data_IF_970575834268
#
_entry.id   IF_970575834268
#
_cell.length_a   1.000
_cell.length_b   1.000
_cell.length_c   1.000
_cell.angle_alpha   90.00
_cell.angle_beta   90.00
_cell.angle_gamma   90.00
#
_symmetry.space_group_name_H-M   'P 1'
#
loop_
_entity.id
_entity.type
_entity.pdbx_description
1 polymer ?
#
# COMPACT_ATOMS: atom_id res chain seq x y z
N UNK A 1 32.40 -17.69 -13.63
CA UNK A 1 31.48 -17.08 -12.25
C UNK A 1 29.78 -15.83 -13.13
N UNK A 2 28.97 -16.12 -13.12
CA UNK A 2 27.64 -15.94 -13.71
C UNK A 2 28.38 -14.64 -13.06
N UNK A 3 27.19 -13.22 -13.52
CA UNK A 3 26.77 -12.08 -12.86
C UNK A 3 26.35 -12.14 -11.68
N UNK A 4 25.16 -13.49 -12.01
CA UNK A 4 24.39 -13.83 -10.27
C UNK A 4 25.37 -14.09 -9.44
N UNK A 5 26.08 -15.27 -9.56
CA UNK A 5 27.28 -15.14 -8.42
C UNK A 5 27.93 -14.32 -7.84
N UNK A 6 28.62 -13.34 -8.90
CA UNK A 6 29.02 -12.30 -8.33
C UNK A 6 28.24 -11.65 -7.10
N UNK A 7 27.33 -11.12 -7.77
CA UNK A 7 26.13 -10.29 -6.87
C UNK A 7 26.14 -11.17 -5.63
N UNK A 8 26.02 -12.12 -5.89
CA UNK A 8 25.81 -13.19 -4.21
C UNK A 8 26.75 -12.97 -3.58
N UNK A 9 28.01 -12.97 -3.80
CA UNK A 9 29.15 -12.74 -3.30
C UNK A 9 29.46 -11.39 -2.93
N UNK A 10 29.21 -10.10 -3.41
CA UNK A 10 28.61 -8.74 -2.94
C UNK A 10 28.08 -8.81 -1.46
N UNK A 11 26.63 -8.99 -1.81
CA UNK A 11 25.85 -8.99 -0.69
C UNK A 11 25.70 -10.34 0.45
N UNK A 12 26.80 -10.68 0.44
CA UNK A 12 27.47 -11.55 1.90
C UNK A 12 27.71 -10.69 2.82
N UNK A 13 28.76 -9.38 2.20
CA UNK A 13 28.81 -8.25 3.04
C UNK A 13 27.96 -7.63 3.14
N UNK A 14 28.52 -6.42 4.48
CA UNK A 14 27.31 -4.96 4.66
C UNK A 14 27.95 -4.17 3.38
N UNK A 15 27.18 -3.62 2.56
CA UNK A 15 27.45 -2.49 2.08
C UNK A 15 25.95 -2.30 1.37
N UNK A 16 26.41 -1.05 0.10
CA UNK A 16 25.32 -0.65 -0.48
C UNK A 16 25.48 -1.17 -2.18
N UNK A 17 24.67 -1.17 -3.32
CA UNK A 17 24.82 -2.07 -3.93
C UNK A 17 23.91 -1.42 -5.05
N UNK A 18 24.36 -0.32 -6.25
CA UNK A 18 23.22 0.28 -7.48
C UNK A 18 23.51 -0.25 -8.72
N UNK A 19 22.66 -1.46 -8.88
CA UNK A 19 22.22 -2.12 -10.19
C UNK A 19 23.01 -1.22 -11.45
N UNK A 20 23.56 -1.79 -12.06
CA UNK A 20 24.43 -0.99 -13.55
C UNK A 20 23.73 -1.97 -14.91
N UNK A 21 22.85 -2.88 -14.65
CA UNK A 21 21.99 -3.79 -15.47
C UNK A 21 20.98 -4.76 -14.53
N UNK A 22 19.69 -5.28 -15.82
CA UNK A 22 19.36 -6.87 -15.08
C UNK A 22 20.38 -7.35 -14.99
N UNK A 23 20.14 -7.99 -13.73
CA UNK A 23 20.40 -9.64 -13.24
C UNK A 23 19.35 -10.46 -13.48
N UNK A 24 19.64 -11.50 -14.05
CA UNK A 24 18.45 -12.27 -14.65
C UNK A 24 19.61 -13.98 -14.30
N UNK A 25 18.71 -14.77 -13.59
CA UNK A 25 19.33 -15.71 -12.97
C UNK A 25 19.73 -16.84 -14.44
N UNK A 26 20.45 -18.04 -13.90
CA UNK A 26 20.67 -18.51 -15.05
C UNK A 26 19.99 -20.38 -14.24
N UNK A 27 20.20 -21.12 -14.99
CA UNK A 27 19.49 -22.48 -14.50
C UNK A 27 20.21 -23.23 -12.80
N UNK A 28 21.64 -22.41 -13.09
CA UNK A 28 22.28 -22.72 -11.98
C UNK A 28 22.47 -21.47 -10.55
N UNK A 29 21.67 -20.40 -10.87
CA UNK A 29 21.46 -19.42 -10.10
C UNK A 29 20.73 -19.43 -8.91
N UNK A 30 20.70 -19.71 -7.44
CA UNK A 30 20.09 -19.74 -6.07
C UNK A 30 19.68 -18.48 -5.91
N UNK A 31 18.39 -18.89 -5.22
CA UNK A 31 17.92 -17.75 -3.77
C UNK A 31 19.18 -16.72 -3.79
N UNK A 32 19.25 -15.50 -3.31
CA UNK A 32 20.44 -14.75 -2.93
C UNK A 32 20.09 -14.71 -0.97
N UNK A 33 20.68 -14.89 -0.63
CA UNK A 33 20.65 -15.47 0.76
C UNK A 33 21.96 -14.14 1.24
N UNK A 34 21.07 -13.31 2.47
CA UNK A 34 21.79 -12.07 3.39
C UNK A 34 21.55 -12.77 4.42
N UNK A 35 22.98 -12.94 4.71
CA UNK A 35 23.01 -13.75 6.29
C UNK A 35 23.06 -12.68 7.62
N UNK A 36 22.92 -13.39 8.68
CA UNK A 36 22.52 -12.67 9.96
C UNK A 36 23.40 -11.94 10.47
N UNK A 37 22.78 -10.91 10.60
CA UNK A 37 24.07 -9.60 10.94
C UNK A 37 24.52 -8.67 9.69
N UNK A 38 24.33 -9.16 8.48
CA UNK A 38 24.44 -8.08 7.08
C UNK A 38 23.75 -7.10 7.18
N UNK A 39 24.12 -6.25 6.41
CA UNK A 39 23.48 -5.13 5.96
C UNK A 39 23.35 -4.54 4.68
N UNK A 40 22.31 -4.86 4.26
CA UNK A 40 22.50 -5.05 2.60
C UNK A 40 21.59 -3.54 2.21
N UNK A 41 21.81 -2.90 1.19
CA UNK A 41 20.96 -1.62 0.19
C UNK A 41 21.28 -1.76 -0.88
N UNK A 42 20.38 -1.93 -1.77
CA UNK A 42 20.35 -2.08 -3.15
C UNK A 42 19.52 -1.13 -3.29
N UNK A 43 19.95 -0.17 -4.12
CA UNK A 43 19.30 0.33 -5.47
C UNK A 43 18.87 0.14 -6.47
N UNK A 44 17.86 -0.50 -6.78
CA UNK A 44 17.71 -1.36 -8.54
C UNK A 44 18.04 -0.11 -9.12
N UNK A 45 18.07 0.72 -9.36
CA UNK A 45 17.95 1.96 -10.14
C UNK A 45 17.57 1.65 -11.99
N UNK A 46 16.04 1.44 -11.68
CA UNK A 46 15.37 1.05 -13.22
C UNK A 46 15.69 -0.32 -13.63
N UNK A 47 16.55 -0.90 -12.87
CA UNK A 47 16.90 -2.83 -13.75
C UNK A 47 16.20 -3.79 -12.26
N UNK A 48 16.44 -4.90 -13.13
CA UNK A 48 15.60 -6.09 -12.48
C UNK A 48 16.21 -6.94 -12.07
N UNK A 49 15.94 -7.38 -10.65
CA UNK A 49 16.82 -8.94 -10.22
C UNK A 49 15.91 -10.13 -10.51
N UNK A 50 15.75 -11.05 -11.84
CA UNK A 50 15.08 -11.35 -12.12
C UNK A 50 15.86 -13.15 -11.80
N UNK A 51 14.52 -14.22 -11.26
CA UNK A 51 15.29 -15.44 -11.45
C UNK A 51 14.45 -16.07 -12.18
N UNK A 52 13.69 -15.63 -13.37
CA UNK A 52 12.95 -16.65 -14.14
C UNK A 52 12.78 -17.63 -14.16
N UNK A 53 12.27 -17.75 -12.81
CA UNK A 53 11.25 -19.17 -12.43
C UNK A 53 9.79 -18.35 -13.00
N UNK A 54 9.65 -19.16 -14.42
CA UNK A 54 8.01 -18.28 -14.97
C UNK A 54 6.84 -19.75 -14.65
N UNK A 55 7.55 -21.19 -14.55
CA UNK A 55 6.87 -21.97 -14.93
C UNK A 55 6.95 -23.46 -13.53
N UNK A 56 5.86 -24.00 -13.62
CA UNK A 56 5.31 -24.64 -12.28
C UNK A 56 6.47 -26.30 -12.53
N UNK A 57 6.84 -26.31 -13.44
CA UNK A 57 7.77 -27.33 -14.12
C UNK A 57 9.08 -27.46 -14.79
N UNK A 58 9.18 -26.01 -14.49
CA UNK A 58 10.95 -26.12 -14.92
C UNK A 58 12.23 -26.91 -14.06
N UNK A 59 11.89 -27.93 -14.34
CA UNK A 59 12.82 -29.19 -13.35
C UNK A 59 14.02 -28.82 -13.78
N UNK A 60 14.79 -27.62 -14.49
CA UNK A 60 16.09 -27.93 -14.86
C UNK A 60 16.00 -26.99 -13.59
N UNK A 61 15.66 -25.89 -12.80
CA UNK A 61 16.35 -24.91 -12.03
C UNK A 61 15.61 -25.30 -10.70
N UNK A 62 16.81 -24.83 -9.51
CA UNK A 62 16.23 -24.75 -8.18
C UNK A 62 15.00 -23.65 -8.15
N UNK A 63 14.21 -23.87 -7.66
CA UNK A 63 12.99 -23.65 -7.05
C UNK A 63 13.79 -22.03 -5.69
N UNK A 64 12.78 -21.39 -5.90
CA UNK A 64 12.64 -20.71 -4.39
C UNK A 64 12.83 -19.21 -4.36
N UNK A 65 12.47 -18.13 -3.56
CA UNK A 65 12.35 -16.77 -3.86
C UNK A 65 13.51 -16.24 -4.47
N UNK A 66 13.69 -15.29 -4.90
CA UNK A 66 14.70 -14.15 -5.11
C UNK A 66 15.35 -13.46 -4.07
N UNK A 67 15.31 -13.42 -2.78
CA UNK A 67 15.48 -13.15 -1.93
C UNK A 67 15.69 -14.09 -0.70
N UNK A 68 16.91 -14.86 0.29
CA UNK A 68 16.39 -14.86 1.60
C UNK A 68 16.57 -14.16 2.66
N UNK A 69 16.43 -13.19 3.12
CA UNK A 69 17.09 -12.08 4.34
C UNK A 69 16.70 -12.60 5.64
N UNK A 70 18.28 -12.87 6.16
CA UNK A 70 17.97 -13.70 7.35
C UNK A 70 18.81 -12.13 8.66
N UNK A 71 19.44 -11.23 8.02
CA UNK A 71 20.08 -9.68 8.30
C UNK A 71 19.79 -8.71 8.27
N UNK A 72 19.59 -7.61 7.32
CA UNK A 72 18.87 -6.27 7.44
C UNK A 72 19.25 -5.80 5.71
N UNK A 73 18.04 -5.86 4.86
CA UNK A 73 17.83 -5.67 3.18
C UNK A 73 17.10 -4.30 3.58
N UNK A 74 18.01 -3.34 2.74
CA UNK A 74 17.18 -2.32 2.31
C UNK A 74 17.07 -2.35 0.72
N UNK A 75 15.85 -1.91 0.40
CA UNK A 75 15.17 -1.86 -1.55
C UNK A 75 15.11 -0.62 -1.79
N UNK A 76 15.68 0.03 -2.37
CA UNK A 76 14.79 1.27 -2.85
C UNK A 76 15.59 1.60 -4.41
N UNK A 77 14.69 2.04 -6.00
CA UNK A 77 15.04 2.34 -6.71
C UNK A 77 15.09 3.86 -7.26
N UNK A 78 16.18 4.41 -8.07
CA UNK A 78 16.40 5.59 -7.36
C UNK A 78 16.20 6.46 -8.95
N UNK A 79 15.79 5.41 -10.05
CA UNK A 79 15.35 5.97 -11.54
C UNK A 79 14.14 5.53 -11.96
N UNK A 80 13.14 4.34 -11.02
CA UNK A 80 12.33 4.11 -10.87
C UNK A 80 12.20 2.42 -12.14
N UNK A 81 11.38 1.95 -12.10
CA UNK A 81 10.82 0.77 -12.68
C UNK A 81 11.70 -0.36 -12.54
N UNK A 82 12.25 -0.59 -11.77
CA UNK A 82 13.41 -1.86 -10.75
C UNK A 82 11.99 -2.60 -10.09
N UNK A 83 12.88 -3.46 -10.41
CA UNK A 83 11.73 -5.03 -10.23
C UNK A 83 12.82 -6.18 -9.83
N UNK A 84 11.96 -6.46 -8.79
CA UNK A 84 12.48 -8.43 -7.90
C UNK A 84 11.53 -8.92 -8.50
N UNK A 85 12.05 -9.70 -9.20
CA UNK A 85 10.51 -10.71 -9.68
C UNK A 85 11.12 -12.25 -10.12
N UNK A 86 10.18 -12.81 -10.86
CA UNK A 86 10.46 -14.71 -11.33
C UNK A 86 11.38 -15.20 -10.46
N UNK A 87 10.71 -15.07 -9.47
CA UNK A 87 10.92 -16.38 -8.08
C UNK A 87 9.33 -16.86 -7.83
N UNK A 88 9.85 -18.47 -8.08
CA UNK A 88 8.67 -19.32 -7.77
C UNK A 88 9.47 -20.17 -6.41
N UNK A 89 8.62 -20.31 -5.24
CA UNK A 89 9.13 -21.28 -4.26
C UNK A 89 7.58 -21.57 -3.64
N UNK A 90 8.14 -23.04 -3.20
CA UNK A 90 7.66 -24.39 -2.68
C UNK A 90 7.14 -23.64 -1.09
N UNK A 91 7.78 -23.19 -0.47
CA UNK A 91 7.68 -22.55 0.75
C UNK A 91 7.14 -21.50 1.16
N UNK A 92 6.51 -20.85 0.44
CA UNK A 92 5.92 -19.26 0.84
C UNK A 92 7.22 -18.30 0.30
N UNK A 93 6.76 -16.98 -0.30
CA UNK A 93 7.43 -15.81 -0.36
C UNK A 93 8.29 -15.83 -1.46
N UNK A 94 7.65 -15.72 -2.68
CA UNK A 94 8.01 -15.84 -4.23
C UNK A 94 9.06 -15.14 -4.37
N UNK A 95 8.67 -13.98 -4.31
CA UNK A 95 9.50 -12.68 -4.17
C UNK A 95 10.76 -12.59 -3.43
N UNK A 96 10.20 -12.73 -1.92
CA UNK A 96 11.45 -12.50 -0.79
C UNK A 96 10.81 -13.35 0.00
N UNK A 97 11.81 -14.18 0.66
CA UNK A 97 11.48 -14.66 2.38
C UNK A 97 12.29 -13.86 3.46
N UNK A 98 10.98 -13.11 4.32
CA UNK A 98 12.23 -11.94 5.04
C UNK A 98 11.99 -13.01 6.55
N UNK A 99 13.28 -12.99 6.89
CA UNK A 99 13.58 -13.41 8.45
C UNK A 99 14.23 -12.41 9.32
N UNK A 100 14.55 -11.09 8.95
CA UNK A 100 15.16 -10.28 9.10
C UNK A 100 14.26 -8.99 9.41
N UNK A 101 15.21 -8.07 8.98
CA UNK A 101 14.81 -6.89 8.85
C UNK A 101 14.53 -6.45 7.31
N UNK A 102 13.62 -6.28 6.48
CA UNK A 102 13.49 -5.77 5.12
C UNK A 102 12.87 -4.12 4.96
N UNK A 103 13.35 -3.40 4.39
CA UNK A 103 13.15 -1.61 4.18
C UNK A 103 12.54 -1.50 2.60
N UNK A 104 11.62 -1.55 2.15
CA UNK A 104 10.83 -1.18 1.01
C UNK A 104 11.08 0.54 0.70
N UNK A 105 11.57 0.94 0.20
CA UNK A 105 11.87 2.15 -0.35
C UNK A 105 11.32 2.69 -1.68
N UNK A 106 11.42 1.85 -2.28
CA UNK A 106 11.11 1.96 -3.95
C UNK A 106 11.01 0.45 -4.46
N UNK A 107 10.63 0.36 -6.18
CA UNK A 107 11.18 -0.15 -6.88
C UNK A 107 10.01 -1.45 -6.61
N UNK A 108 9.77 -2.48 -7.44
CA UNK A 108 8.64 -3.28 -7.42
C UNK A 108 8.75 -5.03 -7.20
N UNK A 109 8.39 -5.13 -5.83
CA UNK A 109 8.53 -6.44 -5.91
C UNK A 109 7.12 -7.20 -6.39
N UNK A 110 7.16 -7.94 -7.58
CA UNK A 110 6.48 -8.22 -8.27
C UNK A 110 6.44 -9.42 -9.74
N UNK A 111 5.52 -10.12 -10.21
CA UNK A 111 5.44 -11.22 -10.71
C UNK A 111 6.14 -12.06 -10.08
N UNK A 112 6.18 -12.40 -8.81
CA UNK A 112 6.55 -13.54 -8.35
C UNK A 112 5.17 -14.93 -7.66
N UNK A 113 6.02 -15.84 -7.88
CA UNK A 113 4.87 -16.94 -7.25
C UNK A 113 5.21 -17.67 -6.32
N UNK A 114 3.93 -18.71 -5.81
CA UNK A 114 3.85 -19.28 -4.96
C UNK A 114 3.22 -21.03 -5.02
N UNK A 115 3.22 -21.46 -4.79
CA UNK A 115 2.41 -22.48 -4.74
C UNK A 115 2.62 -23.36 -3.18
N UNK A 116 3.31 -22.87 -2.44
CA UNK A 116 3.98 -23.02 -0.90
C UNK A 116 2.77 -22.01 -0.03
N UNK A 117 2.52 -22.69 1.76
CA UNK A 117 1.88 -22.33 2.27
C UNK A 117 1.35 -20.54 2.78
N UNK A 118 2.21 -19.53 1.87
CA UNK A 118 2.34 -18.51 2.67
C UNK A 118 3.01 -17.17 1.63
N UNK A 119 2.55 -16.36 0.57
CA UNK A 119 3.10 -15.24 0.53
C UNK A 119 3.87 -14.87 -1.18
N UNK A 120 2.47 -14.84 -1.83
CA UNK A 120 3.20 -14.60 -3.26
C UNK A 120 4.64 -13.86 -3.80
N UNK A 121 4.12 -12.64 -3.23
CA UNK A 121 5.58 -11.38 -3.10
C UNK A 121 6.30 -11.63 -2.07
N UNK A 122 5.59 -11.78 -0.56
CA UNK A 122 6.74 -11.81 0.15
C UNK A 122 6.35 -11.76 1.57
N UNK A 123 7.04 -13.48 2.28
CA UNK A 123 6.48 -14.02 3.43
C UNK A 123 7.51 -13.61 4.23
N UNK A 124 6.48 -12.54 5.27
CA UNK A 124 7.82 -11.79 6.37
C UNK A 124 7.17 -13.06 8.10
N UNK A 125 8.33 -13.57 8.14
CA UNK A 125 8.69 -14.50 9.16
C UNK A 125 8.29 -14.34 10.46
N UNK A 126 8.42 -15.03 11.85
CA UNK A 126 8.26 -14.89 12.76
C UNK A 126 9.46 -14.04 13.42
N UNK A 127 9.25 -12.71 14.24
CA UNK A 127 9.87 -12.21 14.29
C UNK A 127 10.70 -11.30 13.54
N UNK A 128 10.27 -11.61 12.54
CA UNK A 128 11.41 -10.32 11.16
C UNK A 128 10.29 -9.07 11.12
N UNK A 129 11.03 -7.97 10.64
CA UNK A 129 10.18 -6.96 10.60
C UNK A 129 10.13 -6.37 8.90
N UNK A 130 9.02 -6.08 8.23
CA UNK A 130 9.29 -5.36 6.84
C UNK A 130 8.53 -3.73 7.18
N UNK A 131 9.38 -2.82 6.99
CA UNK A 131 9.07 -1.69 6.59
C UNK A 131 8.62 -1.23 4.99
N UNK A 132 7.47 -0.71 4.95
CA UNK A 132 7.14 -0.17 3.74
C UNK A 132 6.62 1.16 3.68
N UNK A 133 7.94 1.62 3.10
CA UNK A 133 7.87 3.29 2.70
C UNK A 133 7.79 3.92 1.71
N UNK A 134 6.87 3.60 0.52
CA UNK A 134 7.18 3.54 -0.88
C UNK A 134 7.30 1.86 -1.36
N UNK A 135 7.71 2.01 -2.86
CA UNK A 135 7.69 1.13 -3.81
C UNK A 135 6.17 0.43 -3.95
N UNK A 136 6.08 -0.54 -4.49
CA UNK A 136 5.16 -1.27 -4.94
C UNK A 136 4.99 -3.36 -4.49
N UNK A 137 3.97 -3.57 -4.36
CA UNK A 137 4.36 -5.00 -4.35
C UNK A 137 2.84 -5.30 -4.99
N UNK A 138 3.15 -5.84 -6.68
CA UNK A 138 2.32 -6.13 -7.57
C UNK A 138 2.12 -7.39 -8.18
N UNK A 139 1.23 -7.69 -8.38
CA UNK A 139 0.97 -9.25 -9.08
C UNK A 139 1.92 -10.38 -8.68
N UNK A 140 1.67 -10.48 -7.81
CA UNK A 140 2.47 -11.60 -7.00
C UNK A 140 1.05 -12.81 -7.01
N UNK A 141 1.33 -13.95 -6.52
CA UNK A 141 0.11 -15.03 -6.61
C UNK A 141 0.77 -15.98 -5.66
N UNK A 142 -0.16 -16.10 -5.20
CA UNK A 142 -0.26 -17.51 -4.08
C UNK A 142 -1.37 -18.57 -4.34
N UNK A 143 -0.50 -19.28 -5.32
CA UNK A 143 -1.37 -20.84 -5.66
C UNK A 143 -1.33 -21.62 -4.24
N UNK A 144 -2.95 -22.35 -4.24
CA UNK A 144 -2.95 -22.99 -3.05
C UNK A 144 -2.84 -22.41 -1.60
N UNK A 145 -2.52 -21.06 -1.40
CA UNK A 145 -1.89 -20.89 0.09
C UNK A 145 -2.51 -19.27 0.01
N UNK A 146 -2.04 -18.52 0.99
CA UNK A 146 -2.34 -17.26 1.64
C UNK A 146 -1.85 -15.90 1.55
N UNK A 147 -2.08 -15.29 1.49
CA UNK A 147 -1.50 -13.59 1.49
C UNK A 147 -0.91 -13.29 -0.08
N UNK A 148 -1.46 -13.25 -1.09
CA UNK A 148 -1.17 -13.45 -2.31
C UNK A 148 0.08 -12.44 -2.92
N UNK A 149 0.28 -10.80 -2.16
CA UNK A 149 1.22 -9.92 -1.58
C UNK A 149 1.84 -10.72 -0.49
N UNK A 150 1.38 -10.25 0.15
CA UNK A 150 2.35 -10.76 1.71
C UNK A 150 1.41 -11.67 2.51
N UNK A 151 2.13 -12.58 3.04
CA UNK A 151 1.79 -12.92 4.05
C UNK A 151 2.96 -12.61 5.45
N UNK A 152 1.86 -12.17 6.44
CA UNK A 152 2.64 -11.62 7.75
C UNK A 152 2.78 -13.15 8.62
N UNK A 153 4.08 -12.98 9.16
CA UNK A 153 3.91 -13.75 10.62
C UNK A 153 4.77 -12.82 11.92
N UNK A 154 4.96 -11.69 11.59
CA UNK A 154 6.15 -11.07 12.60
C UNK A 154 5.36 -9.42 12.32
N UNK A 155 6.03 -8.69 12.01
CA UNK A 155 6.41 -7.50 12.23
C UNK A 155 5.75 -6.24 10.71
N UNK A 156 4.45 -5.77 10.12
CA UNK A 156 4.87 -5.04 9.32
C UNK A 156 4.52 -3.41 9.52
N UNK A 157 5.33 -2.50 9.18
CA UNK A 157 5.02 -1.45 9.51
C UNK A 157 4.78 -0.70 7.87
N UNK A 158 3.58 -0.22 7.57
CA UNK A 158 3.61 0.36 5.96
C UNK A 158 2.73 1.95 6.53
N UNK A 159 3.87 2.74 5.85
CA UNK A 159 3.72 4.40 6.13
C UNK A 159 3.33 4.93 4.54
N UNK A 160 3.89 4.12 3.77
CA UNK A 160 3.23 4.35 2.20
C UNK A 160 3.69 3.32 1.03
N UNK A 161 3.43 3.46 -0.09
CA UNK A 161 3.42 2.72 -1.18
C UNK A 161 2.59 2.04 -1.50
N UNK A 162 1.97 0.73 -2.70
CA UNK A 162 1.31 0.16 -3.01
C UNK A 162 1.00 -1.38 -3.24
N UNK A 163 0.35 -2.03 -2.52
CA UNK A 163 -0.35 -3.23 -2.46
C UNK A 163 -1.35 -3.72 -3.79
N UNK A 164 -0.95 -3.73 -4.88
CA UNK A 164 -2.07 -4.15 -6.03
C UNK A 164 -1.96 -4.95 -6.41
N UNK A 165 -3.07 -5.56 -7.49
CA UNK A 165 -2.94 -6.60 -8.17
C UNK A 165 -2.66 -8.44 -7.66
N UNK A 166 -2.47 -8.03 -6.14
CA UNK A 166 -1.69 -9.82 -6.06
C UNK A 166 -3.12 -10.51 -5.89
N UNK A 167 -2.81 -12.14 -6.11
CA UNK A 167 -3.79 -12.68 -6.10
C UNK A 167 -3.36 -14.07 -5.25
N UNK A 168 -4.26 -14.33 -4.21
CA UNK A 168 -4.80 -15.84 -3.87
C UNK A 168 -5.58 -16.94 -4.51
N UNK A 169 -5.37 -17.70 -4.71
CA UNK A 169 -6.23 -19.06 -5.97
C UNK A 169 -5.66 -20.02 -5.54
N UNK A 170 -7.09 -21.27 -4.80
CA UNK A 170 -7.39 -22.74 -4.89
C UNK A 170 -8.46 -22.86 -4.80
N UNK A 171 -9.32 -22.43 -4.42
CA UNK A 171 -10.67 -22.81 -4.17
C UNK A 171 -11.34 -23.06 -2.48
N UNK A 172 -10.59 -23.71 -1.73
CA UNK A 172 -10.15 -23.95 -0.30
C UNK A 172 -9.60 -23.78 0.71
N UNK A 173 -8.50 -22.74 0.29
CA UNK A 173 -7.56 -22.12 1.11
C UNK A 173 -6.97 -21.13 0.83
N UNK A 174 -7.35 -20.34 0.01
CA UNK A 174 -6.77 -19.15 -0.86
C UNK A 174 -7.62 -17.78 0.03
N UNK A 175 -7.20 -17.73 1.47
CA UNK A 175 -7.27 -16.17 1.50
C UNK A 175 -6.30 -15.02 2.00
N UNK A 176 -6.80 -13.82 1.81
CA UNK A 176 -5.90 -12.50 1.65
C UNK A 176 -5.09 -12.23 0.06
N UNK A 177 -5.78 -11.89 -0.51
CA UNK A 177 -4.77 -11.50 -1.56
C UNK A 177 -4.13 -10.63 -1.78
N UNK A 178 -4.57 -9.70 -1.10
CA UNK A 178 -2.93 -8.53 -0.94
C UNK A 178 -2.60 -8.93 0.72
N UNK A 179 -3.01 -8.86 1.85
CA UNK A 179 -2.25 -9.17 2.62
C UNK A 179 -3.10 -10.62 3.56
N UNK A 180 -2.49 -11.66 3.84
CA UNK A 180 -2.66 -12.17 5.31
C UNK A 180 -1.68 -11.57 6.34
N UNK A 181 -2.52 -11.15 7.38
CA UNK A 181 -1.84 -11.31 9.12
C UNK A 181 -2.12 -11.98 9.54
N UNK A 182 -1.16 -12.98 9.76
CA UNK A 182 -1.35 -14.38 11.03
C UNK A 182 -1.57 -14.26 12.52
N UNK A 183 -2.21 -15.29 12.95
CA UNK A 183 -2.11 -15.44 14.67
C UNK A 183 -0.53 -14.73 14.83
N UNK A 184 -1.18 -14.01 16.06
CA UNK A 184 0.34 -13.18 16.63
C UNK A 184 1.57 -12.18 15.90
N UNK A 185 1.22 -11.97 14.49
CA UNK A 185 1.29 -10.99 14.20
C UNK A 185 0.70 -9.56 13.95
N UNK A 186 1.93 -8.72 13.98
CA UNK A 186 1.14 -7.00 13.70
C UNK A 186 1.90 -6.21 12.50
N UNK A 187 0.42 -5.75 11.57
CA UNK A 187 0.25 -4.92 10.96
C UNK A 187 -0.54 -3.76 11.31
N UNK A 188 0.72 -2.61 11.15
CA UNK A 188 0.53 -1.00 10.88
C UNK A 188 -0.04 -0.21 9.97
N UNK A 189 -1.04 0.03 9.63
CA UNK A 189 -0.93 0.82 8.28
C UNK A 189 -0.92 1.92 8.37
N UNK A 190 -0.04 3.13 8.72
CA UNK A 190 -0.19 4.72 8.36
C UNK A 190 -0.50 4.79 6.99
N UNK A 191 -0.39 4.92 6.27
CA UNK A 191 -0.53 5.35 4.97
C UNK A 191 -0.44 4.53 3.59
N UNK A 192 -0.54 4.58 2.80
CA UNK A 192 -0.32 3.83 1.28
C UNK A 192 -1.62 3.57 1.05
N UNK A 193 -1.66 2.51 0.04
CA UNK A 193 -2.83 1.73 -0.93
C UNK A 193 -3.05 0.21 -0.75
N UNK A 194 -3.89 -0.73 -0.58
CA UNK A 194 -4.13 -1.32 -1.01
C UNK A 194 -5.48 -1.79 -1.72
N UNK A 195 -5.03 -2.34 -2.94
CA UNK A 195 -6.32 -2.29 -3.70
C UNK A 195 -5.93 -3.08 -5.04
N UNK A 196 -7.43 -3.20 -6.07
CA UNK A 196 -7.13 -3.92 -7.16
C UNK A 196 -6.60 -5.82 -6.65
N UNK A 197 -6.58 -6.19 -5.70
CA UNK A 197 -6.24 -7.82 -5.00
C UNK A 197 -7.70 -8.27 -5.21
N UNK A 198 -6.96 -9.67 -5.48
CA UNK A 198 -8.22 -10.95 -5.68
C UNK A 198 -7.86 -12.01 -4.95
N UNK A 199 -9.02 -12.81 -4.50
CA UNK A 199 -8.90 -13.88 -3.87
C UNK A 199 -10.21 -14.58 -4.18
N UNK A 200 -10.65 -16.07 -3.62
CA UNK A 200 -11.28 -16.85 -3.65
C UNK A 200 -12.32 -17.00 -2.98
N UNK A 201 -12.10 -16.96 -1.22
CA UNK A 201 -12.38 -17.16 0.20
C UNK A 201 -12.73 -15.75 0.85
N UNK A 202 -11.84 -15.16 1.60
CA UNK A 202 -11.75 -14.09 2.04
C UNK A 202 -11.19 -12.89 2.19
N UNK A 203 -11.70 -11.89 2.30
CA UNK A 203 -10.20 -10.84 2.55
C UNK A 203 -9.48 -10.25 1.63
N UNK A 204 -9.73 -10.14 0.46
CA UNK A 204 -9.14 -9.84 -0.52
C UNK A 204 -8.02 -8.56 -0.61
N UNK A 205 -8.00 -8.01 -0.21
CA UNK A 205 -7.45 -6.57 0.78
C UNK A 205 -6.33 -7.26 2.07
N UNK A 206 -7.42 -7.23 2.94
CA UNK A 206 -6.43 -7.94 4.66
C UNK A 206 -7.10 -8.68 4.90
N UNK A 207 -6.74 -10.10 5.25
CA UNK A 207 -7.41 -10.80 6.35
C UNK A 207 -6.40 -10.76 7.43
N UNK A 208 -7.19 -10.48 8.04
CA UNK A 208 -6.34 -10.67 10.06
C UNK A 208 -7.00 -11.87 10.97
N UNK A 209 -5.97 -11.99 11.54
CA UNK A 209 -5.83 -13.22 12.40
C UNK A 209 -4.80 -12.92 13.74
N UNK A 210 -4.21 -11.66 13.48
CA UNK A 210 -3.04 -10.86 14.68
C UNK A 210 -4.15 -9.83 14.69
N UNK A 211 -2.92 -8.85 15.28
CA UNK A 211 -3.06 -7.82 15.44
C UNK A 211 -3.18 -6.53 14.33
N UNK A 212 -3.93 -5.86 13.88
CA UNK A 212 -4.54 -4.79 12.87
C UNK A 212 -4.77 -3.30 13.29
N UNK A 213 -3.56 -2.57 13.09
CA UNK A 213 -3.62 -1.22 12.96
C UNK A 213 -3.63 -0.18 11.76
N UNK A 214 -5.12 0.05 11.44
CA UNK A 214 -5.36 1.00 10.40
C UNK A 214 -5.40 2.80 11.16
N UNK A 215 -4.28 3.36 10.94
CA UNK A 215 -4.35 4.82 11.76
C UNK A 215 -4.37 5.27 10.05
N UNK A 216 -4.31 4.91 9.03
CA UNK A 216 -4.80 5.43 7.94
C UNK A 216 -4.37 4.76 6.44
N UNK A 217 -4.79 5.46 4.99
CA UNK A 217 -4.17 5.37 3.93
C UNK A 217 -5.81 5.07 3.44
N UNK A 218 -5.63 3.61 1.99
CA UNK A 218 -6.87 3.44 1.14
C UNK A 218 -6.88 1.94 1.10
N UNK A 219 -8.02 0.93 0.77
CA UNK A 219 -8.29 0.21 1.16
C UNK A 219 -9.62 -0.35 -0.18
N UNK A 220 -9.38 -0.53 -1.61
CA UNK A 220 -10.01 -0.51 -2.33
C UNK A 220 -10.16 -1.31 -3.32
N UNK A 221 -11.43 -1.41 -3.94
CA UNK A 221 -10.83 -2.21 -5.27
C UNK A 221 -11.08 -3.79 -5.69
N UNK A 222 -10.81 -3.98 -4.39
CA UNK A 222 -10.20 -5.26 -3.83
C UNK A 222 -11.38 -6.58 -4.33
N UNK A 223 -11.50 -7.42 -4.44
CA UNK A 223 -12.20 -8.44 -5.18
C UNK A 223 -12.30 -9.96 -4.23
N UNK A 224 -13.25 -10.75 -4.12
CA UNK A 224 -13.16 -12.01 -3.87
C UNK A 224 -14.29 -12.55 -4.75
N UNK A 225 -13.28 -13.40 -5.95
CA UNK A 225 -14.03 -14.41 -6.94
C UNK A 225 -14.11 -15.51 -6.63
N UNK A 226 -15.51 -16.09 -5.95
CA UNK A 226 -15.48 -17.61 -5.13
C UNK A 226 -16.54 -18.35 -6.74
N UNK A 227 -15.59 -19.29 -6.34
CA UNK A 227 -16.02 -20.66 -7.45
C UNK A 227 -17.32 -21.29 -6.70
N UNK A 228 -18.00 -21.81 -7.96
CA UNK A 228 -19.32 -22.02 -7.03
C UNK A 228 -19.43 -23.52 -7.90
N UNK A 229 -18.79 -24.34 -7.00
CA UNK A 229 -18.71 -26.39 -8.07
C UNK A 229 -20.55 -26.67 -8.28
N UNK A 230 -21.14 -26.69 -7.72
CA UNK A 230 -22.92 -26.53 -8.30
C UNK A 230 -22.95 -26.35 -9.83
N UNK A 231 -22.09 -25.25 -10.26
CA UNK A 231 -22.67 -24.47 -11.30
C UNK A 231 -21.77 -24.00 -12.08
N UNK A 232 -20.57 -24.81 -11.90
CA UNK A 232 -19.18 -24.08 -12.70
C UNK A 232 -19.26 -22.93 -13.14
N UNK A 233 -19.38 -22.16 -12.04
CA UNK A 233 -19.36 -20.42 -12.03
C UNK A 233 -18.84 -19.62 -11.08
N UNK A 234 -18.11 -18.93 -11.43
CA UNK A 234 -17.32 -17.39 -10.89
C UNK A 234 -18.44 -16.13 -10.06
N UNK A 235 -18.67 -16.65 -8.90
CA UNK A 235 -19.19 -15.15 -8.25
C UNK A 235 -18.27 -14.22 -7.62
N UNK A 236 -18.74 -12.83 -8.33
CA UNK A 236 -17.93 -11.52 -7.52
C UNK A 236 -18.87 -11.05 -6.66
N UNK A 237 -18.02 -11.34 -5.19
CA UNK A 237 -18.34 -11.40 -4.34
C UNK A 237 -17.51 -10.38 -3.82
N UNK A 238 -18.51 -8.58 -2.95
CA UNK A 238 -17.49 -7.47 -2.59
C UNK A 238 -17.82 -7.70 -0.60
N UNK A 239 -18.39 -8.37 -0.56
CA UNK A 239 -18.90 -9.00 1.32
C UNK A 239 -17.30 -9.13 1.88
N UNK A 240 -16.88 -8.25 2.60
CA UNK A 240 -14.91 -8.71 3.20
C UNK A 240 -13.94 -8.44 2.54
N UNK A 241 -14.58 -7.36 1.37
CA UNK A 241 -13.20 -7.58 0.52
C UNK A 241 -11.84 -6.80 0.81
N UNK A 242 -12.07 -5.53 1.84
CA UNK A 242 -11.53 -5.06 2.21
C UNK A 242 -10.28 -5.52 3.51
N UNK A 243 -11.40 -5.80 4.53
CA UNK A 243 -11.02 -6.67 6.00
C UNK A 243 -11.47 -7.70 6.03
N UNK A 244 -11.01 -8.78 6.32
CA UNK A 244 -11.44 -10.03 6.96
C UNK A 244 -11.04 -10.43 8.06
N UNK A 245 -12.00 -9.75 9.19
CA UNK A 245 -10.75 -9.89 10.42
C UNK A 245 -11.72 -11.63 11.12
N UNK A 246 -10.73 -12.41 11.22
CA UNK A 246 -11.13 -13.95 11.63
C UNK A 246 -10.25 -14.58 12.75
N UNK A 247 -10.86 -15.39 13.60
CA UNK A 247 -10.00 -16.45 14.06
C UNK A 247 -9.52 -15.55 15.65
N UNK A 248 -10.26 -14.54 15.74
CA UNK A 248 -9.81 -13.72 17.44
C UNK A 248 -8.73 -12.92 16.59
N UNK A 249 -8.41 -12.20 15.79
CA UNK A 249 -7.73 -10.85 15.63
C UNK A 249 -8.02 -10.04 15.87
N UNK A 250 -7.13 -8.64 16.25
CA UNK A 250 -7.83 -7.56 16.76
C UNK A 250 -7.73 -6.52 15.74
N UNK A 251 -8.57 -5.61 15.39
CA UNK A 251 -8.65 -4.28 15.05
C UNK A 251 -8.66 -2.91 15.36
N UNK A 252 -7.41 -2.31 15.45
CA UNK A 252 -7.57 -1.20 15.84
C UNK A 252 -8.07 0.12 15.08
N UNK A 253 -8.60 1.15 14.66
CA UNK A 253 -8.52 2.26 13.77
C UNK A 253 -7.74 3.36 15.06
N UNK A 254 -6.61 3.61 13.83
CA UNK A 254 -6.56 5.18 14.70
C UNK A 254 -7.05 6.60 14.21
N UNK A 255 -6.49 7.54 14.81
CA UNK A 255 -7.00 9.06 14.59
C UNK A 255 -7.37 9.43 13.57
N UNK A 256 -6.39 9.21 12.43
CA UNK A 256 -6.63 9.54 10.99
C UNK A 256 -6.93 8.82 10.36
N UNK A 257 -7.11 9.94 8.85
CA UNK A 257 -8.01 9.14 7.97
C UNK A 257 -8.25 8.01 6.74
N UNK A 258 -8.98 7.13 6.91
CA UNK A 258 -8.87 6.00 6.31
C UNK A 258 -10.33 6.21 5.03
N UNK A 259 -9.65 6.10 3.88
CA UNK A 259 -10.74 5.98 2.52
C UNK A 259 -10.82 4.55 1.62
N UNK A 260 -11.79 4.59 1.72
CA UNK A 260 -12.20 3.29 1.13
C UNK A 260 -13.47 3.06 -0.18
N UNK A 261 -13.24 2.53 -1.27
CA UNK A 261 -14.16 2.48 -2.26
C UNK A 261 -14.15 0.95 -3.00
N UNK A 262 -14.44 0.62 -3.59
CA UNK A 262 -15.45 -0.18 -4.42
C UNK A 262 -14.59 -0.88 -5.85
N UNK A 263 -14.54 0.36 -6.51
CA UNK A 263 -14.06 0.21 -7.58
C UNK A 263 -12.40 0.18 -7.71
N UNK A 264 -12.02 -0.74 -8.50
CA UNK A 264 -10.46 -1.06 -8.69
C UNK A 264 -9.57 0.33 -9.19
N UNK A 265 -10.45 1.04 -9.78
CA UNK A 265 -9.84 2.22 -10.36
C UNK A 265 -9.91 3.65 -9.10
N UNK A 266 -10.32 3.20 -7.92
CA UNK A 266 -10.25 4.51 -6.76
C UNK A 266 -11.79 5.16 -7.40
N UNK A 267 -12.59 5.51 -8.20
CA UNK A 267 -13.56 6.42 -8.49
C UNK A 267 -14.65 6.23 -7.39
N UNK A 268 -14.93 5.72 -6.79
CA UNK A 268 -15.77 5.72 -5.83
C UNK A 268 -15.31 5.92 -4.38
N UNK A 269 -14.13 6.43 -4.15
CA UNK A 269 -13.43 6.03 -2.85
C UNK A 269 -14.17 7.42 -1.90
N UNK A 270 -14.84 6.97 -0.89
CA UNK A 270 -14.68 8.36 0.30
C UNK A 270 -14.59 7.67 1.48
N UNK A 271 -13.92 9.27 2.14
CA UNK A 271 -13.46 9.18 3.76
C UNK A 271 -14.63 8.27 4.37
N UNK A 272 -14.27 7.97 5.85
CA UNK A 272 -15.23 7.08 6.70
C UNK A 272 -14.54 8.48 7.91
N UNK A 273 -15.73 8.92 8.15
CA UNK A 273 -15.85 10.03 9.62
C UNK A 273 -15.16 9.03 10.39
N UNK A 274 -14.65 9.73 11.76
CA UNK A 274 -14.19 9.01 13.15
C UNK A 274 -15.47 8.82 13.72
N UNK A 275 -16.13 8.73 13.66
CA UNK A 275 -17.61 9.43 14.13
C UNK A 275 -18.03 8.08 13.98
N UNK A 276 -17.74 7.09 13.01
CA UNK A 276 -18.18 5.76 12.90
C UNK A 276 -16.73 4.85 13.19
N UNK A 277 -15.70 5.12 13.57
CA UNK A 277 -14.65 4.06 13.92
C UNK A 277 -15.25 3.21 14.66
N UNK A 278 -16.00 3.30 15.70
CA UNK A 278 -16.53 2.78 16.89
C UNK A 278 -17.25 1.35 16.16
N UNK A 279 -18.30 1.62 15.63
CA UNK A 279 -19.54 1.40 14.86
C UNK A 279 -18.60 -0.06 13.76
N UNK A 280 -17.82 0.77 13.05
CA UNK A 280 -17.01 -0.31 12.37
C UNK A 280 -16.49 -1.35 13.19
N UNK A 281 -15.39 -0.81 13.40
CA UNK A 281 -14.49 -1.44 14.79
C UNK A 281 -15.67 -2.50 15.61
N UNK A 282 -16.77 -2.06 15.79
CA UNK A 282 -17.82 -3.64 16.29
C UNK A 282 -18.22 -4.06 15.35
N UNK A 283 -18.51 -4.21 14.29
CA UNK A 283 -19.01 -4.83 12.90
C UNK A 283 -17.73 -5.68 12.62
N UNK A 284 -16.15 -5.52 12.36
CA UNK A 284 -15.33 -6.11 12.01
C UNK A 284 -14.46 -6.84 13.55
N UNK A 285 -15.08 -6.97 14.57
CA UNK A 285 -14.77 -7.59 15.91
C UNK A 285 -15.31 -9.57 15.47
N UNK A 286 -14.33 -9.79 16.29
CA UNK A 286 -14.04 -11.31 16.25
C UNK A 286 -15.09 -12.07 15.00
N UNK A 287 -14.25 -12.81 14.13
CA UNK A 287 -14.92 -13.07 12.81
C UNK A 287 -16.25 -12.43 11.78
N UNK A 288 -15.60 -11.04 11.84
CA UNK A 288 -16.12 -9.74 11.72
C UNK A 288 -15.61 -9.81 9.96
N UNK A 289 -16.59 -8.86 8.75
CA UNK A 289 -16.22 -8.72 7.57
C UNK A 289 -16.16 -7.31 7.60
N UNK A 290 -15.31 -6.22 6.71
CA UNK A 290 -15.98 -4.88 6.49
C UNK A 290 -15.88 -5.08 5.09
N UNK A 291 -16.98 -4.92 3.87
CA UNK A 291 -17.56 -4.76 2.91
C UNK A 291 -17.52 -3.59 2.71
N UNK A 292 -16.22 -2.67 1.81
CA UNK A 292 -17.08 -1.33 1.50
C UNK A 292 -17.99 -1.84 -0.08
N UNK A 293 -19.32 -1.91 0.05
CA UNK A 293 -20.70 -2.44 -1.18
C UNK A 293 -21.26 -1.31 -1.66
N UNK A 294 -21.29 0.00 -0.83
CA UNK A 294 -21.86 1.43 -1.16
C UNK A 294 -21.36 2.66 -0.43
N UNK A 295 -21.25 3.63 -0.97
CA UNK A 295 -20.94 4.93 -0.66
C UNK A 295 -21.45 5.34 0.86
N UNK A 296 -20.44 5.61 1.58
CA UNK A 296 -20.59 5.87 2.76
C UNK A 296 -21.56 7.20 3.06
N UNK A 297 -22.82 6.50 3.66
CA UNK A 297 -24.19 7.82 4.23
C UNK A 297 -23.47 9.17 4.19
N UNK A 298 -23.63 9.69 3.05
CA UNK A 298 -23.73 10.98 3.76
C UNK A 298 -24.45 11.61 5.42
N UNK A 299 -23.78 11.81 6.17
CA UNK A 299 -25.18 12.11 6.63
C UNK A 299 -25.61 11.38 7.55
N UNK A 300 -25.12 10.77 9.18
CA UNK A 300 -26.10 9.81 9.75
C UNK A 300 -27.07 11.65 10.56
N UNK A 301 -27.57 11.76 10.10
CA UNK A 301 -28.45 12.84 10.92
C UNK A 301 -28.59 11.88 12.26
N UNK A 302 -28.26 12.23 13.31
CA UNK A 302 -28.36 11.99 14.66
C UNK A 302 -29.97 12.59 15.44
N UNK A 303 -31.34 11.97 15.23
CA UNK A 303 -32.27 12.32 16.00
C UNK A 303 -32.08 12.04 17.42
N UNK A 304 -31.78 12.99 17.37
CA UNK A 304 -31.39 12.95 19.44
C UNK A 304 -32.92 13.52 19.77
N UNK A 305 -33.55 12.40 20.54
CA UNK A 305 -34.30 11.74 21.09
C UNK A 305 -34.04 12.86 22.74
N UNK A 306 -34.32 13.76 23.09
CA UNK A 306 -34.04 14.30 24.39
C UNK A 306 -34.75 13.53 25.46
N UNK A 307 -34.51 12.55 26.68
CA UNK A 307 -34.93 12.29 27.28
C UNK A 307 -34.61 12.85 28.66
N UNK A 308 -35.72 13.92 28.81
CA UNK A 308 -35.41 15.26 30.02
C UNK A 308 -36.16 13.62 31.69
N UNK A 309 -34.61 13.73 32.44
CA UNK A 309 -35.39 13.61 33.65
C UNK A 309 -34.98 14.40 34.64
N UNK A 310 -35.74 14.64 35.96
CA UNK A 310 -35.62 15.92 36.56
C UNK A 310 -34.66 15.79 38.05
N UNK A 311 -33.71 16.28 38.30
CA UNK A 311 -33.19 16.44 39.76
C UNK A 311 -32.61 15.42 40.31
N UNK A 312 -31.41 15.22 40.68
CA UNK A 312 -30.69 15.33 42.18
C UNK A 312 -29.09 15.36 41.92
N UNK A 313 -28.69 16.47 42.76
CA UNK A 313 -27.38 17.18 42.83
C UNK A 313 -26.45 15.66 42.94
N UNK A 314 -25.50 15.73 42.40
CA UNK A 314 -23.75 15.44 42.79
C UNK A 314 -22.76 16.06 42.14
N UNK A 315 -21.76 16.80 42.84
CA UNK A 315 -21.01 17.86 43.01
C UNK A 315 -20.29 17.33 41.57
N UNK A 316 -19.79 17.55 40.87
CA UNK A 316 -19.01 17.64 39.96
C UNK A 316 -17.42 18.51 40.55
N UNK A 317 -16.19 17.66 40.25
CA UNK A 317 -14.99 18.11 40.34
C UNK A 317 -14.31 18.27 39.08
N UNK A 318 -14.15 18.94 38.75
CA UNK A 318 -14.08 19.18 37.26
C UNK A 318 -12.56 19.25 37.05
N UNK A 319 -11.98 18.27 36.52
CA UNK A 319 -10.44 17.87 36.17
C UNK A 319 -10.30 18.30 34.85
N UNK A 320 -9.66 19.93 34.01
CA UNK A 320 -9.76 19.97 33.26
C UNK A 320 -7.95 19.73 32.71
N UNK A 321 -7.80 18.71 32.41
CA UNK A 321 -6.82 17.82 31.39
C UNK A 321 -7.16 18.55 29.73
N UNK A 322 -6.39 19.76 29.50
CA UNK A 322 -6.38 20.20 27.92
C UNK A 322 -5.37 18.75 27.73
N UNK A 323 -6.45 18.02 26.31
CA UNK A 323 -5.80 17.02 25.47
C UNK A 323 -4.61 17.78 24.49
N UNK A 324 -3.63 17.57 24.37
CA UNK A 324 -2.70 17.71 23.59
C UNK A 324 -3.18 17.28 22.15
N UNK A 325 -3.65 18.37 21.06
CA UNK A 325 -3.74 18.09 19.98
C UNK A 325 -2.70 16.83 19.29
N UNK A 326 -3.79 16.00 19.26
CA UNK A 326 -3.16 14.54 18.18
C UNK A 326 -2.69 14.67 16.79
N UNK A 327 -1.71 14.70 16.37
CA UNK A 327 -0.89 14.84 15.39
C UNK A 327 -1.05 13.32 14.15
N UNK A 328 -1.56 13.74 13.11
CA UNK A 328 -1.59 12.22 12.54
C UNK A 328 -0.32 11.76 12.03
N UNK A 329 1.21 12.38 12.05
CA UNK A 329 2.46 11.64 11.63
C UNK A 329 3.33 12.27 12.59
N UNK A 330 4.76 11.73 12.69
CA UNK A 330 5.63 12.30 13.22
C UNK A 330 6.21 13.80 12.69
N UNK A 331 6.94 14.61 13.20
CA UNK A 331 7.24 15.68 12.62
C UNK A 331 7.69 15.39 11.28
N UNK A 332 9.29 14.47 11.33
CA UNK A 332 9.88 14.07 10.77
C UNK A 332 9.65 12.87 9.34
N UNK A 333 8.29 11.93 9.52
CA UNK A 333 7.12 12.09 8.47
C UNK A 333 6.77 12.89 7.72
N UNK A 334 5.97 13.96 8.64
CA UNK A 334 5.68 15.16 7.91
C UNK A 334 6.70 15.98 7.32
N UNK A 335 7.97 16.24 7.57
CA UNK A 335 8.98 16.79 6.41
C UNK A 335 9.39 15.91 4.98
N UNK A 336 8.93 14.63 5.14
CA UNK A 336 9.60 13.92 4.34
C UNK A 336 8.48 13.57 3.50
N UNK A 337 6.86 13.57 3.65
CA UNK A 337 6.14 13.91 3.28
C UNK A 337 5.93 15.65 2.26
N UNK A 338 6.40 16.46 2.45
CA UNK A 338 6.56 17.65 1.99
C UNK A 338 7.85 17.85 0.96
N UNK A 339 8.90 16.80 1.19
CA UNK A 339 9.80 16.19 0.43
C UNK A 339 9.74 15.65 -1.13
N UNK A 340 9.07 14.55 -0.35
CA UNK A 340 8.09 14.10 -2.10
C UNK A 340 7.13 14.63 -2.47
N UNK A 341 6.51 15.52 -2.30
CA UNK A 341 5.34 16.48 -2.94
C UNK A 341 6.48 17.44 -3.81
N UNK A 342 7.27 17.78 -2.96
CA UNK A 342 7.88 19.13 -3.69
C UNK A 342 8.99 18.44 -4.87
N UNK A 343 9.41 17.19 -4.81
CA UNK A 343 9.93 16.51 -5.68
C UNK A 343 9.10 15.68 -6.57
N UNK A 344 7.70 15.43 -6.63
CA UNK A 344 7.04 15.12 -7.59
C UNK A 344 6.44 16.13 -8.62
N UNK A 345 6.60 17.29 -7.99
CA UNK A 345 5.89 18.22 -8.53
C UNK A 345 7.17 19.50 -9.43
N UNK A 346 8.28 19.56 -8.84
CA UNK A 346 9.32 20.36 -9.40
C UNK A 346 10.56 19.56 -9.89
N UNK A 347 10.59 18.42 -9.39
CA UNK A 347 11.79 17.25 -10.17
C UNK A 347 12.53 17.62 -9.38
N UNK A 348 12.51 18.15 -8.40
CA UNK A 348 13.99 18.50 -7.38
C UNK A 348 13.85 18.13 -6.41
N UNK A 349 15.15 17.86 -6.11
CA UNK A 349 15.22 16.99 -4.42
C UNK A 349 15.67 18.26 -3.74
N UNK A 350 14.52 18.41 -2.59
CA UNK A 350 14.84 19.34 -1.33
C UNK A 350 15.10 18.74 0.21
N UNK A 351 15.07 19.33 0.76
CA UNK A 351 15.46 18.79 2.26
C UNK A 351 14.38 19.59 2.93
N UNK A 352 13.56 19.50 3.43
CA UNK A 352 12.27 19.67 4.96
C UNK A 352 13.16 19.96 5.72
N UNK A 353 12.46 20.78 6.68
CA UNK A 353 12.93 21.19 8.03
C UNK A 353 12.19 22.26 9.00
N UNK A 354 11.44 21.52 9.61
CA UNK A 354 10.77 22.55 10.85
C UNK A 354 11.01 23.60 10.92
N UNK A 355 10.44 24.61 10.90
CA UNK A 355 10.70 25.81 11.51
C UNK A 355 9.71 26.71 12.33
N UNK A 356 8.52 26.03 12.55
CA UNK A 356 7.29 26.46 13.69
C UNK A 356 6.66 25.56 13.75
N UNK A 357 6.21 25.34 15.19
CA UNK A 357 5.11 24.41 15.10
C UNK A 357 3.86 25.12 16.42
N UNK A 358 3.27 25.34 15.95
CA UNK A 358 1.52 26.01 16.57
C UNK A 358 0.90 25.05 17.09
N UNK A 359 -0.05 25.15 17.72
CA UNK A 359 -1.49 24.34 17.92
C UNK A 359 -2.46 24.27 17.22
N UNK A 360 -2.07 22.81 16.40
CA UNK A 360 -2.57 22.24 15.35
C UNK A 360 -1.96 22.22 13.96
N UNK A 361 -0.72 22.74 13.77
CA UNK A 361 -0.05 23.41 12.52
C UNK A 361 1.62 23.39 12.65
N UNK A 362 1.97 22.47 11.74
CA UNK A 362 3.18 22.49 11.87
C UNK A 362 4.03 23.58 10.23
N UNK A 363 5.17 24.27 10.53
CA UNK A 363 5.36 24.58 9.16
C UNK A 363 6.62 24.24 9.34
N UNK A 364 6.73 23.88 7.24
CA UNK A 364 8.29 23.34 7.39
C UNK A 364 8.29 24.10 6.02
N UNK A 365 10.20 24.48 6.22
CA UNK A 365 10.67 25.09 4.91
C UNK A 365 11.75 23.96 4.05
N UNK A 366 11.10 23.92 3.14
CA UNK A 366 11.52 23.22 1.91
C UNK A 366 13.37 23.96 1.56
N UNK A 367 13.80 23.28 1.22
CA UNK A 367 15.25 24.05 1.18
C UNK A 367 15.91 23.22 -0.44
N UNK A 368 16.74 23.91 -1.07
CA UNK A 368 17.57 23.49 -1.76
C UNK A 368 18.84 22.72 -1.17
N UNK A 369 19.74 22.37 -2.18
CA UNK A 369 21.16 21.92 -1.96
C UNK A 369 21.78 22.71 -1.04
N UNK A 370 21.70 23.79 -1.88
CA UNK A 370 23.12 25.28 -1.59
C UNK A 370 22.16 26.16 -0.01
N UNK A 371 20.96 25.25 0.54
CA UNK A 371 20.35 26.19 1.57
C UNK A 371 19.47 26.89 1.44
N UNK A 372 19.16 27.43 0.29
CA UNK A 372 18.43 28.67 0.05
C UNK A 372 16.86 28.00 0.14
N UNK A 373 15.40 28.48 0.52
CA UNK A 373 14.19 28.44 0.87
C UNK A 373 13.41 28.59 -0.42
N UNK A 374 13.09 27.46 -1.18
CA UNK A 374 12.73 26.86 -2.18
C UNK A 374 11.10 27.99 -1.58
N UNK A 375 10.06 26.67 -1.06
CA UNK A 375 9.04 26.78 -0.28
C UNK A 375 8.50 26.84 1.14
N UNK A 376 7.76 27.24 1.47
CA UNK A 376 6.98 26.58 2.51
C UNK A 376 5.84 26.38 3.20
N UNK A 377 5.54 25.15 3.66
CA UNK A 377 4.59 24.14 3.53
C UNK A 377 4.21 24.66 4.96
N UNK A 378 2.71 25.00 5.35
CA UNK A 378 1.88 25.24 6.27
C UNK A 378 1.05 24.00 6.40
N UNK A 379 1.33 22.99 7.39
CA UNK A 379 0.66 21.38 7.42
C UNK A 379 -0.39 21.61 8.48
N UNK A 380 -1.35 21.56 8.49
CA UNK A 380 -2.37 21.15 9.61
C UNK A 380 -2.29 19.65 10.03
N UNK A 381 -1.72 19.62 11.02
CA UNK A 381 -0.91 18.77 11.76
C UNK A 381 -2.25 16.85 12.33
N UNK A 382 -3.23 17.83 11.72
CA UNK A 382 -4.78 17.00 12.24
C UNK A 382 -5.46 16.17 11.24
N UNK A 383 -5.06 17.43 10.20
CA UNK A 383 -5.81 16.89 8.51
C UNK A 383 -4.79 16.19 7.73
N UNK A 384 -3.41 16.55 7.79
CA UNK A 384 -2.62 16.32 6.34
C UNK A 384 -2.47 17.04 5.61
N UNK A 385 -3.77 18.45 5.52
CA UNK A 385 -3.27 19.48 4.38
C UNK A 385 -2.42 20.30 4.87
N UNK A 386 -1.69 20.53 3.64
CA UNK A 386 -0.76 21.39 3.44
C UNK A 386 -1.22 22.26 2.19
N UNK A 387 -0.51 24.03 3.25
CA UNK A 387 -0.78 24.83 1.97
C UNK A 387 0.37 25.25 1.97
N UNK A 388 1.07 26.01 0.72
CA UNK A 388 2.56 26.76 0.76
C UNK A 388 2.56 28.20 0.29
N UNK A 389 3.54 28.61 0.50
CA UNK A 389 3.65 30.16 0.47
C UNK A 389 2.58 31.23 -0.12
N UNK A 390 1.98 30.41 -1.34
CA UNK A 390 0.98 31.35 -2.02
C UNK A 390 -0.26 31.31 -1.48
N UNK A 391 -0.61 30.21 -0.49
CA UNK A 391 -1.88 29.56 0.05
C UNK A 391 -2.61 28.56 -0.87
N UNK A 392 -2.11 28.36 -1.70
CA UNK A 392 -3.17 26.99 -2.51
C UNK A 392 -2.65 25.80 -1.72
N UNK A 393 -3.54 25.29 -2.06
CA UNK A 393 -3.85 23.91 -1.02
C UNK A 393 -2.63 22.93 -1.91
N UNK A 394 -2.08 21.89 -1.19
CA UNK A 394 -1.02 21.09 -1.59
C UNK A 394 -1.52 19.87 -1.06
N UNK A 395 -2.04 18.78 -1.89
CA UNK A 395 -1.83 17.65 -2.25
C UNK A 395 -1.02 16.87 -2.07
N UNK A 396 -0.35 16.64 0.21
CA UNK A 396 1.00 15.83 0.28
C UNK A 396 0.91 14.44 -0.15
N UNK A 397 1.60 13.43 -0.58
CA UNK A 397 1.24 12.35 -0.61
C UNK A 397 0.43 11.05 -0.14
N UNK A 398 -0.52 11.52 1.11
CA UNK A 398 -0.94 11.14 1.83
C UNK A 398 -3.15 11.76 1.37
N UNK A 399 -2.99 12.30 1.21
CA UNK A 399 -4.15 12.87 0.40
C UNK A 399 -4.29 12.36 -0.89
N UNK A 400 -4.91 11.54 -1.21
CA UNK A 400 -5.63 10.48 -1.95
C UNK A 400 -6.68 11.86 -2.81
N UNK A 401 -5.89 12.93 -3.55
CA UNK A 401 -6.87 13.17 -4.27
C UNK A 401 -6.04 13.73 -5.79
N UNK A 402 -6.22 11.82 -6.54
CA UNK A 402 -6.13 12.44 -7.74
C UNK A 402 -6.47 13.25 -8.81
N UNK A 403 -7.48 13.82 -8.74
CA UNK A 403 -8.34 15.18 -9.18
C UNK A 403 -7.44 15.58 -9.81
N UNK A 404 -6.58 16.20 -9.84
CA UNK A 404 -5.56 16.92 -10.39
C UNK A 404 -4.93 16.95 -11.54
N UNK A 405 -4.26 15.39 -11.95
CA UNK A 405 -3.85 15.00 -12.64
C UNK A 405 -4.47 14.37 -13.89
N UNK A 406 -6.31 14.22 -13.99
CA UNK A 406 -6.90 14.39 -14.89
C UNK A 406 -7.92 15.56 -15.59
N UNK A 407 -8.20 16.63 -14.21
CA UNK A 407 -8.66 17.99 -14.56
C UNK A 407 -7.27 18.23 -16.36
N UNK A 408 -6.23 18.33 -15.94
CA UNK A 408 -5.19 19.06 -16.89
C UNK A 408 -5.53 18.24 -18.50
N UNK A 409 -5.73 16.93 -18.79
CA UNK A 409 -6.12 15.88 -19.47
C UNK A 409 -7.17 16.37 -20.17
N UNK A 410 -8.54 16.80 -19.46
CA UNK A 410 -9.65 17.13 -19.75
C UNK A 410 -9.85 18.48 -20.43
N UNK A 411 -9.42 19.38 -19.64
CA UNK A 411 -8.89 20.95 -20.70
C UNK A 411 -7.88 20.98 -22.07
N UNK A 412 -7.00 19.77 -22.14
CA UNK A 412 -5.73 20.00 -23.46
C UNK A 412 -6.45 18.92 -24.22
N UNK A 413 -7.95 18.41 -24.60
CA UNK A 413 -9.06 17.56 -25.66
C UNK A 413 -10.35 19.10 -25.50
N UNK A 414 -10.13 20.03 -25.11
CA UNK A 414 -11.06 21.04 -25.68
C UNK A 414 -10.92 22.36 -25.98
N UNK A 415 -10.12 22.21 -26.38
CA UNK A 415 -9.10 23.59 -27.21
C UNK A 415 -8.80 23.21 -28.72
N UNK A 416 -9.65 22.10 -29.58
CA UNK A 416 -9.11 22.15 -30.61
C UNK A 416 -10.70 22.54 -31.70
N UNK A 417 -11.84 22.07 -30.87
CA UNK A 417 -13.24 22.63 -31.95
C UNK A 417 -13.13 23.92 -31.64
N UNK A 418 -12.72 24.85 -32.38
CA UNK A 418 -12.86 26.20 -32.09
C UNK A 418 -12.06 27.19 -33.33
N UNK A 419 -11.58 26.74 -34.21
CA UNK A 419 -11.59 27.26 -35.87
C UNK A 419 -12.03 26.66 -37.15
N UNK A 420 -13.29 26.62 -37.24
CA UNK A 420 -12.99 25.78 -38.60
C UNK A 420 -14.80 26.17 -39.41
N UNK A 421 -14.65 27.06 -39.78
CA UNK A 421 -16.04 27.75 -40.47
C UNK A 421 -15.61 27.63 -41.85
N UNK A 422 -16.52 27.50 -42.99
CA UNK A 422 -15.94 27.50 -44.38
C UNK A 422 -15.81 25.90 -44.97
N UNK A 423 -16.74 25.02 -45.42
CA UNK A 423 -17.80 25.48 -46.79
C UNK A 423 -19.25 24.47 -46.28
N UNK A 424 -20.27 25.05 -46.92
CA UNK A 424 -21.32 23.95 -47.47
C UNK A 424 -21.60 22.87 -48.66
N UNK A 425 -21.13 22.04 -48.56
CA UNK A 425 -22.29 21.29 -49.43
C UNK A 425 -22.30 20.05 -48.98
N UNK A 426 -24.13 19.52 -49.17
CA UNK A 426 -24.55 18.43 -49.92
C UNK A 426 -23.81 17.07 -50.67
N UNK A 427 -23.95 16.01 -49.56
CA UNK A 427 -25.19 15.18 -50.29
C UNK A 427 -25.14 13.76 -49.42
N UNK A 428 -26.35 13.32 -49.36
CA UNK A 428 -26.41 11.93 -48.95
C UNK A 428 -25.83 10.78 -49.45
N UNK A 429 -25.63 9.67 -49.28
CA UNK A 429 -26.13 8.46 -50.03
C UNK A 429 -25.89 7.30 -49.03
N UNK A 430 -26.61 6.63 -48.30
CA UNK A 430 -26.57 5.21 -47.84
C UNK A 430 -25.98 4.46 -48.72
N UNK A 431 -25.46 2.89 -48.44
CA UNK A 431 -25.72 1.64 -48.58
C UNK A 431 -24.69 0.52 -47.82
N UNK A 432 -25.09 -0.29 -46.63
CA UNK A 432 -24.88 -1.77 -47.05
C UNK A 432 -24.14 -1.98 -48.08
N UNK A 433 -23.18 -2.68 -47.58
CA UNK A 433 -23.22 -4.39 -48.66
C UNK A 433 -22.51 -5.07 -47.44
#
# INVERSE_FOLDING_TARGET
QSEWERFQEQIRNSGSYVLEQDLIADARSHTFEIPKGVTVSIDLNGHKIDRDLRDEWDNERTDGAVFCNRGTLTVSDSVGSGMICGGYDHNGGGGIQNFGTLYLYGGCVCENHTDGWNGGGIWNGVDAVLVIDGGEIRNNQAVMCNGGGIANAGTVLMESGVISGNSAQDGYYADGGGVLNMRGASFTMNGGEICGNLTELYGAGIVNQGTLILNGGMIYGNTIHRYHDESDSYTTEHFGNAVANIAGGTVTLGGAALMAGTAADGSDQVYMPQASYADVVSQIADYGYLAWTDTVPETSTTTVTTITTTTETVTETTVTTTAALQQIASDEVLCRWAEKDCQKKHGVKVKASVVEKTDGMLTVALTDADGNCIDTYVIDVTTGIAKNNAAKQISLPQTGNRSVDRALLLLGACMLTGTGLFTIKRSCTVKCK
#
